data_IF_824993488254
#
_entry.id   IF_824993488254
#
_cell.length_a   1.000
_cell.length_b   1.000
_cell.length_c   1.000
_cell.angle_alpha   90.00
_cell.angle_beta   90.00
_cell.angle_gamma   90.00
#
_symmetry.space_group_name_H-M   'P 1'
#
loop_
_entity.id
_entity.type
_entity.pdbx_description
1 polymer ?
#
# COMPACT_ATOMS: atom_id res chain seq x y z
N UNK A 1 7.26 0.92 -31.04
CA UNK A 1 5.88 0.35 -29.98
C UNK A 1 5.05 2.26 -30.22
N UNK A 2 3.96 2.09 -30.35
CA UNK A 2 3.23 3.25 -31.06
C UNK A 2 2.74 3.75 -29.68
N UNK A 3 2.95 5.12 -29.53
CA UNK A 3 2.34 6.46 -28.67
C UNK A 3 1.52 5.90 -28.03
N UNK A 4 0.00 5.11 -28.11
CA UNK A 4 -0.71 4.69 -27.73
C UNK A 4 -0.34 3.54 -26.82
N UNK A 5 0.11 2.63 -27.33
CA UNK A 5 0.81 1.32 -26.00
C UNK A 5 1.38 1.73 -25.72
N UNK A 6 2.11 2.93 -25.16
CA UNK A 6 2.95 3.10 -23.95
C UNK A 6 1.98 4.41 -23.13
N UNK A 7 1.26 4.58 -23.51
CA UNK A 7 -0.01 5.40 -22.77
C UNK A 7 -0.86 4.20 -22.18
N UNK A 8 -1.03 2.99 -22.55
CA UNK A 8 -1.98 2.22 -21.61
C UNK A 8 -1.13 1.67 -21.17
N UNK A 9 0.22 1.28 -21.32
CA UNK A 9 0.99 0.39 -20.54
C UNK A 9 1.28 1.46 -18.62
N UNK A 10 1.95 3.02 -19.49
CA UNK A 10 1.21 3.98 -18.38
C UNK A 10 0.73 4.20 -17.47
N UNK A 11 -1.01 3.79 -17.90
CA UNK A 11 -2.29 4.36 -17.39
C UNK A 11 -2.53 2.75 -16.43
N UNK A 12 -1.76 1.13 -16.97
CA UNK A 12 -2.10 0.57 -16.38
C UNK A 12 -0.89 0.21 -14.86
N UNK A 13 0.08 0.93 -15.26
CA UNK A 13 1.22 1.35 -14.21
C UNK A 13 0.47 2.20 -13.02
N UNK A 14 -0.19 3.56 -13.30
CA UNK A 14 -0.76 4.30 -12.73
C UNK A 14 -1.61 3.60 -11.51
N UNK A 15 -2.95 2.89 -12.11
CA UNK A 15 -3.56 2.21 -11.64
C UNK A 15 -3.20 1.48 -10.63
N UNK A 16 -2.23 0.71 -10.73
CA UNK A 16 -1.78 -0.41 -10.17
C UNK A 16 -1.01 -0.02 -8.90
N UNK A 17 -0.35 1.19 -9.12
CA UNK A 17 0.24 2.11 -8.11
C UNK A 17 -0.52 2.38 -7.17
N UNK A 18 -1.62 3.08 -7.93
CA UNK A 18 -2.70 3.78 -6.59
C UNK A 18 -3.52 3.03 -5.77
N UNK A 19 -3.80 1.99 -6.32
CA UNK A 19 -4.52 0.61 -5.49
C UNK A 19 -3.81 0.13 -4.25
N UNK A 20 -2.36 0.20 -4.88
CA UNK A 20 -1.44 -0.28 -3.77
C UNK A 20 -1.54 0.60 -2.50
N UNK A 21 -1.31 2.09 -2.92
CA UNK A 21 -1.20 2.83 -1.68
C UNK A 21 -2.68 3.23 -1.22
N UNK A 22 -3.51 2.63 -1.99
CA UNK A 22 -5.01 2.39 -0.92
C UNK A 22 -5.48 0.99 -0.63
N UNK A 23 -4.66 0.48 -0.59
CA UNK A 23 -4.58 -1.11 0.42
C UNK A 23 -3.79 -0.80 1.16
N UNK A 24 -3.14 0.01 1.81
CA UNK A 24 -2.36 0.46 3.49
C UNK A 24 -1.45 0.24 3.01
N UNK A 25 -0.45 -0.10 1.97
CA UNK A 25 0.97 -0.43 1.97
C UNK A 25 2.34 0.32 2.62
N UNK A 26 1.75 1.25 3.34
CA UNK A 26 2.45 2.06 4.13
C UNK A 26 2.08 2.99 5.68
N UNK A 27 1.10 2.24 6.24
CA UNK A 27 0.74 2.63 7.57
C UNK A 27 1.25 3.19 8.36
N UNK A 28 1.84 4.48 8.73
CA UNK A 28 2.59 4.90 9.74
C UNK A 28 1.31 4.98 10.93
N UNK A 29 1.11 4.17 11.49
CA UNK A 29 0.35 4.03 12.87
C UNK A 29 1.06 4.72 14.12
N UNK A 30 0.31 5.62 14.56
CA UNK A 30 0.97 6.16 16.09
C UNK A 30 -0.62 5.87 16.73
N UNK A 31 0.06 5.51 18.06
CA UNK A 31 -0.91 5.24 19.08
C UNK A 31 -0.44 5.60 20.31
N UNK A 32 -0.81 5.81 22.04
CA UNK A 32 -0.08 6.42 23.14
C UNK A 32 -0.16 5.06 24.05
N UNK A 33 1.26 5.10 25.08
CA UNK A 33 1.45 4.06 25.89
C UNK A 33 -0.30 4.45 26.66
N UNK A 34 -1.08 3.39 27.53
CA UNK A 34 -2.62 3.51 28.42
C UNK A 34 -1.81 3.29 29.38
N UNK A 35 -0.56 2.37 29.59
CA UNK A 35 0.39 2.43 31.10
C UNK A 35 1.44 2.66 31.02
N UNK A 36 2.24 2.98 32.14
CA UNK A 36 3.62 2.96 32.02
C UNK A 36 4.61 1.65 31.59
N UNK A 37 5.45 1.93 30.70
CA UNK A 37 6.52 0.80 30.53
C UNK A 37 7.35 0.72 31.58
N UNK A 38 8.05 -0.51 31.95
CA UNK A 38 9.16 -0.52 32.60
C UNK A 38 10.19 -0.94 31.72
N UNK A 39 11.40 -0.36 32.11
CA UNK A 39 12.92 -0.96 31.29
C UNK A 39 12.97 -2.36 31.14
N UNK A 40 12.53 -3.51 32.01
CA UNK A 40 12.41 -4.66 31.77
C UNK A 40 11.01 -5.65 31.36
N UNK A 41 10.19 -4.70 30.99
CA UNK A 41 8.69 -5.08 30.04
C UNK A 41 9.08 -6.20 29.02
N UNK A 42 8.55 -7.11 29.27
CA UNK A 42 9.04 -7.94 27.74
C UNK A 42 7.98 -9.20 27.66
N UNK A 43 6.33 -8.91 28.41
CA UNK A 43 5.35 -9.44 28.43
C UNK A 43 4.55 -9.08 27.72
N UNK A 44 3.95 -7.54 27.98
CA UNK A 44 2.73 -6.69 27.38
C UNK A 44 2.96 -5.33 27.85
N UNK A 45 2.36 -4.77 26.50
CA UNK A 45 2.21 -3.27 26.16
C UNK A 45 1.24 -2.53 26.13
N UNK A 46 0.33 -2.14 27.00
CA UNK A 46 -1.12 -2.05 27.06
C UNK A 46 -0.76 0.00 26.45
N UNK A 47 -1.88 0.14 24.86
CA UNK A 47 -1.55 0.82 24.48
C UNK A 47 -3.15 1.16 24.59
N UNK A 48 -3.68 2.47 23.81
CA UNK A 48 -5.33 3.25 23.54
C UNK A 48 -5.95 2.35 22.67
N UNK A 49 -4.62 1.87 21.54
CA UNK A 49 -5.57 0.91 20.11
C UNK A 49 -4.56 0.72 19.64
N UNK A 50 -4.40 -0.64 18.92
CA UNK A 50 -3.51 -0.91 18.24
C UNK A 50 -3.83 -1.21 16.42
N UNK A 51 -5.53 -0.37 16.30
CA UNK A 51 -5.53 0.28 15.14
C UNK A 51 -4.58 0.46 14.19
N UNK A 52 -4.39 -0.06 12.55
CA UNK A 52 -3.58 -0.12 12.38
C UNK A 52 -2.08 -0.29 12.31
N UNK A 53 -1.92 -1.02 13.31
CA UNK A 53 -0.85 -1.90 13.40
C UNK A 53 -0.62 -3.39 12.54
N UNK A 54 0.53 -3.58 12.31
CA UNK A 54 0.54 -5.12 12.19
C UNK A 54 0.11 -5.96 13.43
N UNK A 55 0.05 -7.42 12.91
CA UNK A 55 0.03 -8.36 14.18
C UNK A 55 1.68 -8.80 14.72
N UNK A 56 2.50 -8.59 14.42
CA UNK A 56 3.72 -8.46 14.68
C UNK A 56 4.36 -7.34 13.70
N UNK A 57 5.61 -7.16 14.44
CA UNK A 57 6.68 -5.93 13.82
C UNK A 57 7.29 -5.40 14.55
N UNK A 58 7.79 -4.42 14.40
CA UNK A 58 9.10 -3.41 15.26
C UNK A 58 7.85 -1.71 15.45
N UNK A 59 7.85 -1.53 17.05
CA UNK A 59 7.51 -0.23 17.52
C UNK A 59 8.51 0.59 18.07
N UNK A 60 8.17 1.97 17.55
CA UNK A 60 9.64 2.90 18.29
C UNK A 60 8.63 3.83 19.70
N UNK A 61 8.87 4.03 20.13
CA UNK A 61 8.94 5.00 21.89
C UNK A 61 10.21 5.70 21.78
N UNK A 62 9.90 6.75 21.69
CA UNK A 62 10.62 8.07 21.87
C UNK A 62 12.09 8.10 21.07
N UNK A 63 13.16 6.98 21.50
CA UNK A 63 14.17 6.77 21.04
C UNK A 63 14.52 5.03 21.16
N UNK A 64 13.85 4.59 21.36
CA UNK A 64 13.77 3.19 21.91
C UNK A 64 13.30 2.34 20.39
N UNK A 65 13.46 1.26 20.06
CA UNK A 65 13.27 0.04 19.20
C UNK A 65 12.88 -0.68 19.98
N UNK A 66 11.42 -1.50 19.83
CA UNK A 66 11.64 -2.83 20.37
C UNK A 66 10.09 -3.76 19.33
N UNK A 67 10.07 -5.08 19.48
CA UNK A 67 9.80 -5.63 18.46
C UNK A 67 8.59 -6.81 19.15
N UNK A 68 7.82 -6.74 18.65
CA UNK A 68 6.65 -7.45 19.34
C UNK A 68 6.11 -8.67 18.39
N UNK A 69 5.84 -9.89 18.82
CA UNK A 69 5.30 -11.00 18.58
C UNK A 69 3.80 -11.15 18.06
N UNK A 70 2.96 -10.91 18.28
CA UNK A 70 1.61 -11.06 18.56
C UNK A 70 0.64 -9.34 19.45
N UNK A 71 -0.27 -8.93 18.71
CA UNK A 71 -1.27 -7.60 18.89
C UNK A 71 -2.80 -8.31 19.67
N UNK A 72 -3.27 -7.47 20.43
CA UNK A 72 -4.57 -7.45 20.29
C UNK A 72 -5.35 -6.35 20.74
N UNK A 73 -6.57 -5.58 20.43
CA UNK A 73 -6.96 -4.17 20.12
C UNK A 73 -6.28 -3.12 21.02
N UNK A 74 -5.99 -3.65 22.32
CA UNK A 74 -5.22 -2.84 23.18
C UNK A 74 -3.68 -2.77 23.50
N UNK A 75 -2.90 -4.12 23.04
CA UNK A 75 -1.95 -4.12 23.93
C UNK A 75 -0.94 -5.09 22.86
N UNK A 76 0.20 -5.01 22.51
CA UNK A 76 1.21 -5.70 22.17
C UNK A 76 1.43 -6.51 23.32
N UNK A 77 1.95 -7.99 22.98
CA UNK A 77 1.97 -8.81 23.59
C UNK A 77 2.84 -10.02 23.36
N UNK A 78 4.10 -10.38 24.10
CA UNK A 78 4.59 -12.04 23.72
C UNK A 78 3.79 -12.99 23.37
N UNK A 79 4.48 -14.00 22.66
CA UNK A 79 3.86 -15.21 22.34
C UNK A 79 4.13 -16.68 22.74
N UNK A 80 4.00 -17.88 22.43
CA UNK A 80 4.88 -18.80 23.29
C UNK A 80 5.91 -19.10 22.74
N UNK A 81 6.52 -18.43 21.52
CA UNK A 81 7.32 -18.79 20.27
C UNK A 81 8.65 -17.78 21.07
N UNK A 82 8.21 -16.85 21.04
CA UNK A 82 9.16 -15.09 21.59
C UNK A 82 8.29 -14.09 22.13
N UNK A 83 9.15 -13.76 23.22
CA UNK A 83 8.82 -12.58 24.49
C UNK A 83 8.82 -10.81 23.73
N UNK A 84 8.80 -9.95 23.91
CA UNK A 84 8.75 -8.86 23.02
C UNK A 84 10.34 -8.68 23.54
N UNK A 85 11.04 -7.96 22.79
CA UNK A 85 12.67 -7.83 22.92
C UNK A 85 12.58 -5.86 22.68
N UNK A 86 12.92 -5.81 23.97
CA UNK A 86 13.26 -4.47 24.16
C UNK A 86 14.97 -4.05 23.33
N UNK A 87 15.18 -2.31 23.23
CA UNK A 87 16.81 -1.79 23.05
C UNK A 87 16.97 -3.13 21.41
N UNK A 88 16.07 -2.89 20.12
CA UNK A 88 16.08 -3.52 19.52
C UNK A 88 16.71 -3.00 18.63
N UNK A 89 17.73 -3.04 17.65
CA UNK A 89 18.46 -2.21 16.49
C UNK A 89 19.51 -1.73 17.02
N UNK A 90 19.67 -2.00 18.33
CA UNK A 90 21.16 -1.41 18.58
C UNK A 90 20.89 -0.06 19.61
N UNK A 91 19.41 0.28 19.84
CA UNK A 91 18.91 1.03 21.11
C UNK A 91 18.81 0.56 22.84
N UNK A 92 18.81 1.44 23.45
CA UNK A 92 18.82 1.27 24.98
C UNK A 92 17.16 0.83 25.28
N UNK A 93 16.84 -0.14 26.18
CA UNK A 93 15.81 -0.44 26.73
C UNK A 93 15.43 1.02 27.97
N UNK A 94 14.84 1.80 28.15
CA UNK A 94 14.27 2.72 29.21
C UNK A 94 12.46 2.63 29.25
N UNK A 95 12.55 2.93 30.63
CA UNK A 95 11.17 3.12 31.05
C UNK A 95 10.86 4.11 30.21
N UNK A 96 9.11 4.19 30.04
CA UNK A 96 8.56 4.96 29.33
C UNK A 96 6.63 5.28 29.91
N UNK A 97 6.72 6.50 30.52
CA UNK A 97 5.47 6.85 31.11
C UNK A 97 4.62 6.76 30.41
N UNK A 98 3.14 6.60 30.88
CA UNK A 98 2.19 6.57 29.99
C UNK A 98 1.80 7.40 29.65
N UNK A 99 1.05 7.76 28.13
CA UNK A 99 0.77 9.05 27.61
C UNK A 99 1.93 8.65 26.57
N UNK A 100 3.10 8.20 26.63
CA UNK A 100 4.16 8.17 25.41
C UNK A 100 3.37 7.84 24.05
N UNK A 101 4.51 8.74 23.05
CA UNK A 101 3.62 8.33 21.84
C UNK A 101 4.37 7.24 20.97
N UNK A 102 3.62 5.77 20.83
CA UNK A 102 4.11 4.28 20.27
C UNK A 102 4.13 5.38 18.67
N UNK A 103 4.94 4.56 17.93
CA UNK A 103 4.22 4.66 16.26
C UNK A 103 5.31 3.09 15.90
N UNK A 104 5.09 2.55 14.36
CA UNK A 104 5.62 1.71 13.93
C UNK A 104 7.17 2.26 13.40
N UNK A 105 7.80 1.43 13.20
CA UNK A 105 9.50 1.64 12.31
C UNK A 105 8.85 1.95 10.91
N UNK A 106 9.50 3.16 10.53
CA UNK A 106 9.40 3.02 8.87
C UNK A 106 10.17 2.15 8.24
N UNK A 107 9.79 0.97 8.61
CA UNK A 107 10.69 -0.18 7.60
C UNK A 107 10.35 0.37 5.59
N UNK A 108 11.85 0.63 5.87
CA UNK A 108 11.76 1.96 4.45
C UNK A 108 10.63 1.58 3.61
N UNK A 109 10.32 2.65 3.40
CA UNK A 109 9.61 2.87 1.73
C UNK A 109 10.13 2.73 0.41
N UNK A 110 11.79 2.87 1.27
CA UNK A 110 12.37 1.83 -0.29
C UNK A 110 12.26 0.34 -0.11
N UNK A 111 12.26 0.21 0.79
CA UNK A 111 12.24 -1.71 0.99
C UNK A 111 11.46 -2.44 0.73
N UNK A 112 10.17 -2.11 0.85
CA UNK A 112 8.73 -2.13 0.77
C UNK A 112 8.29 -1.75 -0.49
N UNK A 113 8.78 -0.59 -1.27
CA UNK A 113 8.30 -0.44 -2.59
C UNK A 113 8.96 -0.94 -3.45
N UNK A 114 10.06 -1.54 -2.70
CA UNK A 114 11.16 -2.30 -4.13
C UNK A 114 10.24 -4.11 -4.45
N UNK A 115 10.41 -4.50 -3.12
CA UNK A 115 9.45 -5.96 -2.89
C UNK A 115 8.39 -6.13 -3.67
N UNK A 116 7.52 -4.84 -3.36
CA UNK A 116 6.10 -4.87 -3.62
C UNK A 116 5.69 -4.68 -5.26
N UNK A 117 6.86 -3.16 -5.74
CA UNK A 117 6.92 -3.07 -7.46
C UNK A 117 7.12 -4.59 -8.38
N UNK A 118 8.24 -5.54 -7.90
CA UNK A 118 8.68 -6.98 -7.99
C UNK A 118 7.07 -8.05 -7.92
N UNK A 119 6.73 -8.04 -6.71
CA UNK A 119 5.31 -8.95 -6.70
C UNK A 119 4.11 -8.76 -7.46
N UNK A 120 3.92 -7.15 -7.82
CA UNK A 120 2.77 -6.93 -8.86
C UNK A 120 2.99 -6.43 -10.17
N UNK A 121 4.16 -6.88 -10.60
CA UNK A 121 4.62 -6.96 -11.88
C UNK A 121 4.63 -8.34 -12.62
N UNK A 122 5.11 -9.17 -11.42
CA UNK A 122 5.13 -10.80 -11.69
C UNK A 122 3.88 -11.21 -12.28
N UNK A 123 2.60 -10.95 -11.14
CA UNK A 123 1.37 -11.52 -10.77
C UNK A 123 0.04 -10.61 -11.96
N UNK A 124 0.55 -9.47 -12.32
CA UNK A 124 -0.48 -8.88 -13.08
C UNK A 124 -0.34 -9.22 -14.80
N UNK A 125 0.63 -10.27 -15.21
CA UNK A 125 0.83 -10.27 -16.30
C UNK A 125 0.49 -11.82 -16.71
N UNK A 126 0.10 -12.54 -16.01
CA UNK A 126 -0.22 -13.88 -15.90
C UNK A 126 -1.60 -14.41 -16.44
N UNK A 127 -1.87 -14.80 -17.55
CA UNK A 127 -2.77 -15.82 -18.72
C UNK A 127 -4.14 -14.95 -19.05
N UNK A 128 -4.36 -13.79 -18.56
CA UNK A 128 -6.10 -13.70 -19.09
C UNK A 128 -6.26 -12.27 -19.57
N UNK A 129 -5.23 -11.41 -19.93
CA UNK A 129 -5.38 -10.32 -20.34
C UNK A 129 -5.53 -10.11 -22.55
N UNK A 130 -5.49 -11.25 -22.72
CA UNK A 130 -5.55 -11.34 -24.02
C UNK A 130 -6.48 -11.61 -24.64
N UNK A 131 -7.58 -12.38 -24.41
CA UNK A 131 -8.95 -12.47 -24.46
C UNK A 131 -9.83 -11.30 -24.64
N UNK A 132 -9.94 -10.61 -23.51
CA UNK A 132 -10.80 -10.08 -23.06
C UNK A 132 -10.36 -8.59 -23.25
N UNK A 133 -9.64 -8.24 -23.99
CA UNK A 133 -8.72 -6.98 -24.76
C UNK A 133 -9.70 -7.30 -26.56
N UNK A 134 -9.57 -8.30 -26.98
CA UNK A 134 -9.87 -8.49 -28.42
C UNK A 134 -11.88 -8.63 -27.96
N UNK A 135 -12.43 -9.15 -27.08
CA UNK A 135 -13.98 -9.04 -26.93
C UNK A 135 -14.59 -7.19 -27.01
N UNK A 136 -13.74 -6.76 -26.08
CA UNK A 136 -13.68 -5.37 -26.14
C UNK A 136 -13.27 -4.60 -27.03
N UNK A 137 -12.59 -4.78 -27.76
CA UNK A 137 -12.27 -4.44 -29.02
C UNK A 137 -13.54 -4.32 -29.92
N UNK A 138 -13.93 -5.77 -30.10
CA UNK A 138 -15.07 -5.75 -30.79
C UNK A 138 -16.74 -4.95 -30.67
N UNK A 139 -16.78 -5.10 -29.65
CA UNK A 139 -17.82 -3.79 -28.68
C UNK A 139 -17.26 -2.21 -28.93
N UNK A 140 -16.33 -2.05 -28.99
CA UNK A 140 -16.32 -0.67 -29.59
C UNK A 140 -16.56 -0.32 -31.01
N UNK A 141 -15.83 -1.60 -31.85
CA UNK A 141 -15.90 -1.19 -33.35
C UNK A 141 -17.90 -1.24 -33.62
N UNK A 142 -18.64 -1.58 -32.60
CA UNK A 142 -20.08 -1.85 -33.09
C UNK A 142 -20.37 -0.62 -32.68
N UNK A 143 -19.82 0.27 -31.53
CA UNK A 143 -20.32 1.50 -31.03
C UNK A 143 -20.38 2.91 -31.75
N UNK A 144 -19.44 2.83 -32.60
CA UNK A 144 -19.18 3.76 -34.18
C UNK A 144 -20.17 3.91 -34.73
N UNK A 145 -20.91 2.86 -35.31
CA UNK A 145 -21.95 2.76 -35.95
C UNK A 145 -23.52 3.38 -35.84
N UNK A 146 -23.64 3.74 -34.73
CA UNK A 146 -24.30 3.37 -33.83
C UNK A 146 -24.56 5.19 -33.33
N UNK A 147 -24.17 5.84 -33.32
CA UNK A 147 -23.82 7.03 -32.68
C UNK A 147 -24.47 8.44 -34.19
N UNK A 148 -24.83 9.59 -33.69
CA UNK A 148 -25.29 10.19 -34.54
C UNK A 148 -24.59 11.32 -34.17
N UNK A 149 -23.88 11.67 -35.57
CA UNK A 149 -22.58 12.56 -35.65
C UNK A 149 -22.84 14.04 -35.32
N UNK A 150 -24.08 14.35 -35.34
CA UNK A 150 -24.84 15.67 -35.04
C UNK A 150 -24.10 16.89 -34.24
N UNK A 151 -23.18 16.57 -33.24
CA UNK A 151 -22.68 17.24 -32.03
C UNK A 151 -21.51 17.80 -32.63
N UNK A 152 -20.46 17.07 -34.00
CA UNK A 152 -18.95 17.78 -33.98
C UNK A 152 -19.41 18.30 -34.83
N UNK A 153 -19.14 19.65 -34.64
CA UNK A 153 -19.54 21.02 -35.63
C UNK A 153 -18.51 21.26 -36.83
N UNK A 154 -18.54 21.89 -37.59
CA UNK A 154 -17.91 22.16 -38.93
C UNK A 154 -16.75 21.98 -39.00
N UNK A 155 -15.70 21.64 -37.80
CA UNK A 155 -14.43 21.35 -38.11
C UNK A 155 -13.89 19.72 -37.95
N UNK A 156 -15.14 18.91 -38.07
CA UNK A 156 -14.79 17.88 -39.22
C UNK A 156 -14.97 17.43 -40.53
N UNK A 157 -15.58 18.81 -41.12
CA UNK A 157 -15.47 19.15 -42.61
C UNK A 157 -14.19 19.12 -43.25
N UNK A 158 -13.03 19.25 -42.45
CA UNK A 158 -12.10 18.88 -42.56
C UNK A 158 -11.15 17.64 -42.99
N UNK A 159 -11.70 16.61 -42.37
CA UNK A 159 -11.86 15.18 -42.68
C UNK A 159 -12.25 14.87 -43.85
N UNK A 160 -13.64 15.25 -44.78
CA UNK A 160 -14.43 15.14 -45.64
C UNK A 160 -13.29 15.71 -46.75
N UNK A 161 -12.27 16.10 -46.61
CA UNK A 161 -11.28 17.19 -47.55
C UNK A 161 -9.82 16.29 -48.04
N UNK A 162 -9.72 15.19 -47.10
CA UNK A 162 -8.60 14.29 -47.28
C UNK A 162 -8.72 13.24 -47.61
N UNK A 163 -10.26 13.15 -47.67
CA UNK A 163 -10.96 11.77 -48.67
C UNK A 163 -11.65 12.38 -50.17
N UNK A 164 -11.03 12.84 -50.80
CA UNK A 164 -10.71 12.41 -52.25
C UNK A 164 -8.92 12.53 -52.57
#
# INVERSE_FOLDING_TARGET
MGKGFMFMLFMWLIVCTAGNVMAGGISVSTTTLAAAVTAAETDTITVTSTTGFVETGVLVIESERMTYPDTTATTFKSNLAQPIIRGFDGTSAVAHPAGTLVRTVESSMMNSVVGYNIAVMADASGLWAAPTIALALLRLMGSFFTLPLGFLGTDLAMLTYIWW
#
